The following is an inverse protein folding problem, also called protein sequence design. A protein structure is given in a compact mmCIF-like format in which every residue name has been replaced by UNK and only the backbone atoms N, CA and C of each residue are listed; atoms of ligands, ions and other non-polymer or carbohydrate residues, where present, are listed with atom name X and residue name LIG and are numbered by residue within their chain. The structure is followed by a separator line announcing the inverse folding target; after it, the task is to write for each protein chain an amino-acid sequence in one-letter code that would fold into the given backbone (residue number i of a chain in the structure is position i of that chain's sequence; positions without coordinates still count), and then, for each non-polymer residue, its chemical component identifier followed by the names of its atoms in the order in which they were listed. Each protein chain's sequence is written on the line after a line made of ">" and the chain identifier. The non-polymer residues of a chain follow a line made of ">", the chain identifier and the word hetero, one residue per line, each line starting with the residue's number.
data_IF_042233386533
#
_entry.id   IF_042233386533
#
_cell.length_a   1.000
_cell.length_b   1.000
_cell.length_c   1.000
_cell.angle_alpha   90.00
_cell.angle_beta   90.00
_cell.angle_gamma   90.00
#
_symmetry.space_group_name_H-M   'P 1'
#
loop_
_entity.id
_entity.type
_entity.pdbx_description
1 polymer ?
#
# COMPACT_ATOMS: atom_id res chain seq x y z
N UNK A 1 -6.57 -4.97 -21.73
CA UNK A 1 -6.18 -5.98 -20.62
C UNK A 1 -7.51 -6.74 -20.21
N UNK A 2 -6.64 -8.05 -19.41
CA UNK A 2 -7.22 -8.99 -19.27
C UNK A 2 -7.56 -8.51 -17.48
N UNK A 3 -8.89 -8.86 -16.56
CA UNK A 3 -8.78 -8.45 -14.94
C UNK A 3 -9.18 -9.53 -15.09
N UNK A 4 -8.70 -10.77 -13.92
CA UNK A 4 -9.10 -12.12 -13.52
C UNK A 4 -9.75 -11.89 -11.82
N UNK A 5 -10.65 -12.55 -11.82
CA UNK A 5 -11.15 -12.69 -10.05
C UNK A 5 -11.02 -14.05 -9.56
N UNK A 6 -10.13 -14.49 -8.79
CA UNK A 6 -10.70 -15.35 -7.76
C UNK A 6 -10.72 -15.44 -6.89
N UNK A 7 -11.86 -16.48 -6.25
CA UNK A 7 -12.20 -16.89 -5.20
C UNK A 7 -11.76 -17.77 -4.41
N UNK A 8 -10.75 -17.27 -3.14
CA UNK A 8 -9.67 -18.32 -2.16
C UNK A 8 -10.03 -19.22 -2.03
N UNK A 9 -11.15 -19.22 -1.67
CA UNK A 9 -12.24 -20.69 -0.82
C UNK A 9 -12.44 -21.59 -1.90
N UNK A 10 -12.14 -21.55 -2.94
CA UNK A 10 -12.86 -22.36 -4.05
C UNK A 10 -11.27 -23.45 -4.31
N UNK A 11 -10.41 -23.24 -3.56
CA UNK A 11 -8.93 -24.20 -3.63
C UNK A 11 -9.21 -24.67 -2.40
N UNK A 12 -8.30 -25.93 -2.14
CA UNK A 12 -8.73 -27.21 -1.40
C UNK A 12 -7.38 -26.47 -0.28
N UNK A 13 -7.03 -25.67 0.70
CA UNK A 13 -5.98 -24.95 1.23
C UNK A 13 -6.49 -24.36 2.27
N UNK A 14 -7.32 -25.01 3.82
CA UNK A 14 -7.80 -24.87 4.86
C UNK A 14 -6.19 -23.97 5.14
N UNK A 15 -5.23 -24.33 5.40
CA UNK A 15 -4.41 -23.62 6.46
C UNK A 15 -3.25 -22.88 5.38
N UNK A 16 -3.80 -22.01 4.10
CA UNK A 16 -3.30 -21.23 3.47
C UNK A 16 -2.85 -19.78 4.34
N UNK A 17 -3.80 -19.46 4.65
CA UNK A 17 -3.55 -18.06 5.46
C UNK A 17 -2.39 -18.11 6.62
N UNK A 18 -2.40 -19.24 7.30
CA UNK A 18 -1.46 -19.15 8.44
C UNK A 18 0.11 -20.05 7.72
N UNK A 19 -0.07 -20.37 6.39
CA UNK A 19 1.05 -20.86 5.73
C UNK A 19 1.65 -19.78 5.16
N UNK A 20 1.19 -18.65 4.86
CA UNK A 20 1.62 -17.32 4.22
C UNK A 20 1.89 -16.59 5.53
N UNK A 21 1.07 -16.41 6.46
CA UNK A 21 1.82 -15.65 7.70
C UNK A 21 3.13 -16.21 8.16
N UNK A 22 3.51 -17.94 8.30
CA UNK A 22 4.90 -18.49 8.31
C UNK A 22 5.86 -17.92 7.45
N UNK A 23 5.28 -17.63 5.78
CA UNK A 23 6.09 -17.42 4.89
C UNK A 23 6.51 -16.06 5.17
N UNK A 24 5.62 -15.02 5.08
CA UNK A 24 6.19 -13.92 5.32
C UNK A 24 7.12 -13.50 6.45
N UNK A 25 7.04 -14.14 7.80
CA UNK A 25 7.65 -14.56 8.84
C UNK A 25 9.24 -14.81 8.48
N UNK A 26 9.30 -16.15 8.04
CA UNK A 26 10.39 -16.31 7.44
C UNK A 26 11.48 -15.23 6.54
N UNK A 27 10.48 -15.05 5.60
CA UNK A 27 11.13 -14.12 4.59
C UNK A 27 11.72 -12.60 5.67
N UNK A 28 10.85 -12.27 6.59
CA UNK A 28 11.69 -11.42 6.67
C UNK A 28 12.80 -11.69 7.74
N UNK A 29 12.86 -12.58 8.32
CA UNK A 29 14.15 -13.38 8.86
C UNK A 29 15.48 -13.19 7.82
N UNK A 30 15.32 -12.79 6.64
CA UNK A 30 16.36 -12.82 5.96
C UNK A 30 17.54 -11.62 5.87
N UNK A 31 18.83 -11.86 5.62
CA UNK A 31 19.89 -11.04 6.31
C UNK A 31 19.59 -9.43 5.46
N UNK A 32 19.34 -8.15 6.16
CA UNK A 32 19.30 -7.23 5.98
C UNK A 32 19.93 -6.28 7.05
N UNK A 33 20.08 -4.86 5.97
CA UNK A 33 20.46 -3.75 6.97
C UNK A 33 19.33 -3.38 7.82
N UNK A 34 19.79 -3.03 9.29
CA UNK A 34 18.95 -2.25 10.47
C UNK A 34 17.90 -1.11 9.86
N UNK A 35 18.20 -0.43 8.89
CA UNK A 35 17.72 0.71 8.49
C UNK A 35 16.65 0.51 7.07
N UNK A 36 16.90 -0.86 6.42
CA UNK A 36 16.05 -1.39 5.17
C UNK A 36 15.78 -2.69 5.91
N UNK A 37 14.74 -2.62 6.64
CA UNK A 37 13.68 -3.75 6.53
C UNK A 37 13.28 -4.41 5.59
N UNK A 38 12.95 -5.96 5.48
CA UNK A 38 11.87 -6.59 4.21
C UNK A 38 11.00 -6.17 4.79
N UNK A 39 9.55 -6.27 3.58
CA UNK A 39 8.42 -5.91 4.16
C UNK A 39 7.70 -6.51 3.19
N UNK A 40 6.78 -6.74 3.44
CA UNK A 40 5.57 -7.40 2.90
C UNK A 40 5.19 -6.59 1.41
N UNK A 41 4.69 -7.15 0.24
CA UNK A 41 4.11 -6.03 -0.37
C UNK A 41 3.20 -5.75 0.23
N UNK A 42 2.23 -4.56 -0.20
CA UNK A 42 1.10 -3.47 0.63
C UNK A 42 1.91 -3.04 2.39
N UNK A 43 3.22 -3.18 2.53
CA UNK A 43 3.36 -2.94 4.03
C UNK A 43 3.98 -1.31 3.89
N UNK A 44 4.49 -1.47 2.82
CA UNK A 44 5.16 0.31 2.56
C UNK A 44 3.85 0.78 2.30
N UNK A 45 2.72 0.72 1.55
CA UNK A 45 1.39 1.44 1.05
C UNK A 45 0.76 1.76 1.95
N UNK A 46 0.93 0.82 3.09
CA UNK A 46 -0.34 0.83 4.71
C UNK A 46 0.29 2.23 5.09
N UNK A 47 1.87 1.57 5.58
CA UNK A 47 2.32 2.82 6.49
C UNK A 47 2.56 4.43 5.80
N UNK A 48 2.92 4.23 4.79
CA UNK A 48 2.60 5.50 3.34
C UNK A 48 1.15 6.13 4.26
N UNK A 49 0.13 4.95 3.68
CA UNK A 49 -1.37 6.05 4.19
C UNK A 49 -1.58 6.28 5.29
N UNK A 50 -1.06 5.89 6.21
CA UNK A 50 -1.41 6.05 7.99
C UNK A 50 -0.64 7.26 7.78
N UNK A 51 0.46 7.51 7.35
CA UNK A 51 1.21 8.37 7.61
C UNK A 51 0.45 10.06 6.58
N UNK A 52 -0.16 9.74 5.61
CA UNK A 52 -0.52 10.62 4.84
C UNK A 52 -2.24 10.69 5.61
N UNK A 53 -2.56 10.20 6.08
CA UNK A 53 -3.72 10.57 6.71
C UNK A 53 -3.70 11.01 7.88
N UNK A 54 -2.20 11.44 9.07
CA UNK A 54 -2.00 11.83 10.28
C UNK A 54 -1.29 13.19 9.76
N UNK A 55 -0.18 13.03 8.20
CA UNK A 55 0.66 14.33 8.07
C UNK A 55 0.02 15.12 6.87
N UNK A 56 -1.08 14.62 5.98
CA UNK A 56 -1.64 15.51 4.95
C UNK A 56 -0.82 14.42 3.70
N UNK A 57 -1.23 14.35 2.41
CA UNK A 57 -0.79 13.83 1.39
C UNK A 57 0.34 15.59 0.92
N UNK A 58 2.29 15.01 0.60
CA UNK A 58 2.37 16.15 0.26
C UNK A 58 2.56 16.03 -1.32
N UNK A 59 2.33 16.89 -1.42
CA UNK A 59 1.72 17.47 -3.40
C UNK A 59 3.36 18.18 -3.73
N UNK A 60 3.92 17.73 -4.56
CA UNK A 60 4.81 19.08 -5.34
C UNK A 60 4.20 19.91 -5.90
N UNK A 61 5.08 21.08 -5.53
CA UNK A 61 4.56 22.22 -6.24
C UNK A 61 3.57 22.84 -7.10
N UNK A 62 4.48 21.84 -7.80
CA UNK A 62 3.74 22.32 -9.61
C UNK A 62 2.52 21.33 -9.24
N UNK A 63 2.22 20.10 -9.32
CA UNK A 63 0.86 19.89 -8.87
C UNK A 63 -0.40 20.45 -8.29
N UNK A 64 0.04 21.00 -6.95
CA UNK A 64 -0.50 21.94 -6.50
C UNK A 64 -1.29 23.42 -7.14
N UNK A 65 -0.81 23.74 -8.23
CA UNK A 65 -1.27 25.05 -8.87
C UNK A 65 -2.40 24.04 -9.91
N UNK A 66 -2.53 23.17 -10.19
CA UNK A 66 -3.58 23.00 -11.00
C UNK A 66 -4.90 22.32 -10.55
N UNK A 67 -4.60 22.45 -9.33
CA UNK A 67 -6.13 21.99 -8.12
C UNK A 67 -6.85 23.18 -7.53
N UNK A 68 -6.70 23.99 -7.57
CA UNK A 68 -7.46 25.83 -7.30
C UNK A 68 -8.49 25.73 -8.20
N UNK A 69 -9.49 25.61 -8.17
CA UNK A 69 -10.84 26.02 -8.92
C UNK A 69 -10.91 27.46 -9.58
N UNK A 70 -10.50 28.00 -10.75
CA UNK A 70 -11.66 29.23 -10.59
C UNK A 70 -12.18 29.20 -9.82
N UNK A 71 -11.97 30.68 -8.88
CA UNK A 71 -13.08 31.09 -8.24
C UNK A 71 -14.17 31.84 -8.93
N UNK A 72 -15.54 30.86 -8.68
CA UNK A 72 -16.36 31.65 -9.55
C UNK A 72 -16.36 33.42 -9.60
N UNK A 73 -16.66 34.02 -10.23
CA UNK A 73 -16.92 35.57 -9.94
C UNK A 73 -18.40 35.46 -10.02
N UNK A 74 -19.29 35.69 -8.89
CA UNK A 74 -20.49 36.22 -8.64
C UNK A 74 -20.56 37.38 -9.79
N UNK A 75 -21.51 37.53 -10.45
CA UNK A 75 -22.03 38.40 -11.89
C UNK A 75 -23.27 39.27 -10.86
#
# INVERSE_FOLDING_TARGET
>A
MTTVILRPDAFDAPDSQAQTEAFIAWCKQSPHDADAPVLAPGEWEAANREARLAQGSRWMPAAGRLSVPPRATSA
#
